data_IF_173225437687
#
_entry.id   IF_173225437687
#
_cell.length_a   1.000
_cell.length_b   1.000
_cell.length_c   1.000
_cell.angle_alpha   90.00
_cell.angle_beta   90.00
_cell.angle_gamma   90.00
#
_symmetry.space_group_name_H-M   'P 1'
#
loop_
_entity.id
_entity.type
_entity.pdbx_description
1 polymer ?
#
# COMPACT_ATOMS: atom_id res chain seq x y z
N UNK A 1 -19.46 -4.54 4.53
CA UNK A 1 -18.79 -5.67 3.34
C UNK A 1 -20.50 -6.36 2.90
N UNK A 2 -20.40 -6.55 1.73
CA UNK A 2 -21.21 -7.66 1.29
C UNK A 2 -20.84 -8.80 0.91
N UNK A 3 -21.65 -9.79 0.67
CA UNK A 3 -21.59 -11.22 0.48
C UNK A 3 -20.66 -11.14 -0.38
N UNK A 4 -20.32 -10.25 -1.88
CA UNK A 4 -20.00 -10.63 -3.04
C UNK A 4 -18.59 -9.47 -2.68
N UNK A 5 -17.86 -9.03 -1.91
CA UNK A 5 -17.00 -7.97 -1.78
C UNK A 5 -15.40 -9.20 -1.40
N UNK A 6 -15.65 -10.57 -1.35
CA UNK A 6 -14.24 -11.26 -1.45
C UNK A 6 -14.37 -11.28 -2.71
N UNK A 7 -15.08 -12.14 -3.27
CA UNK A 7 -15.29 -11.49 -5.31
C UNK A 7 -14.17 -10.52 -5.94
N UNK A 8 -15.18 -9.64 -5.54
CA UNK A 8 -15.09 -8.29 -6.28
C UNK A 8 -13.46 -7.77 -6.12
N UNK A 9 -13.39 -7.28 -4.51
CA UNK A 9 -12.02 -7.23 -4.27
C UNK A 9 -10.96 -8.37 -4.58
N UNK A 10 -11.16 -8.95 -5.01
CA UNK A 10 -10.18 -10.80 -4.95
C UNK A 10 -9.25 -10.65 -3.72
N UNK A 11 -9.96 -10.49 -2.77
CA UNK A 11 -9.75 -11.18 -1.39
C UNK A 11 -9.48 -12.36 -1.04
N UNK A 12 -8.53 -13.25 -1.06
CA UNK A 12 -8.69 -14.80 -0.87
C UNK A 12 -9.39 -14.92 1.05
N UNK A 13 -10.21 -15.82 1.01
CA UNK A 13 -10.93 -16.39 2.14
C UNK A 13 -9.70 -17.50 2.66
N UNK A 14 -9.15 -17.47 4.36
CA UNK A 14 -7.81 -18.21 4.34
C UNK A 14 -9.06 -19.52 5.37
N UNK A 15 -9.62 -19.36 6.47
CA UNK A 15 -10.83 -19.94 7.08
C UNK A 15 -12.14 -19.86 7.49
N UNK A 16 -12.59 -20.44 7.87
CA UNK A 16 -14.61 -20.17 7.84
C UNK A 16 -15.20 -19.91 6.40
N UNK A 17 -16.01 -19.00 6.75
CA UNK A 17 -17.38 -18.58 5.82
C UNK A 17 -17.28 -16.84 5.76
N UNK A 18 -17.23 -16.83 4.30
CA UNK A 18 -17.88 -15.97 3.57
C UNK A 18 -19.35 -14.90 4.23
N UNK A 19 -19.65 -13.73 4.41
CA UNK A 19 -20.85 -13.34 4.56
C UNK A 19 -22.14 -14.03 3.73
N UNK A 20 -23.29 -14.37 4.29
CA UNK A 20 -24.30 -15.19 3.41
C UNK A 20 -25.58 -13.56 3.97
N UNK A 21 -26.49 -14.05 2.94
CA UNK A 21 -27.93 -13.27 2.78
C UNK A 21 -28.78 -13.70 4.57
N UNK A 22 -28.20 -15.06 4.91
CA UNK A 22 -29.00 -15.11 5.86
C UNK A 22 -28.16 -14.34 7.61
N UNK A 23 -27.27 -14.16 6.71
CA UNK A 23 -26.38 -12.82 7.94
C UNK A 23 -26.69 -11.36 8.20
N UNK A 24 -28.75 -11.29 7.88
CA UNK A 24 -29.48 -10.46 8.37
C UNK A 24 -29.33 -9.57 9.90
N UNK A 25 -29.86 -8.36 10.07
CA UNK A 25 -30.21 -7.55 11.28
C UNK A 25 -30.61 -8.32 12.45
N UNK A 26 -31.55 -9.38 12.21
CA UNK A 26 -32.08 -10.16 13.67
C UNK A 26 -30.95 -11.66 13.42
N UNK A 27 -30.44 -11.90 12.69
CA UNK A 27 -29.33 -12.48 13.35
C UNK A 27 -28.56 -12.21 13.96
N UNK A 28 -27.53 -13.70 14.62
CA UNK A 28 -26.12 -13.18 15.65
C UNK A 28 -25.16 -12.40 14.99
N UNK A 29 -24.56 -11.22 15.60
CA UNK A 29 -23.31 -10.61 14.87
C UNK A 29 -22.09 -11.12 14.60
N UNK A 30 -22.02 -10.84 13.23
CA UNK A 30 -20.96 -11.18 13.03
C UNK A 30 -19.92 -10.88 11.89
N UNK A 31 -18.45 -11.04 12.29
CA UNK A 31 -17.75 -10.52 11.42
C UNK A 31 -16.50 -11.20 10.94
N UNK A 32 -15.94 -10.63 10.08
CA UNK A 32 -14.44 -11.18 9.39
C UNK A 32 -13.16 -10.64 10.18
N UNK A 33 -12.26 -11.06 9.86
CA UNK A 33 -10.91 -10.38 10.48
C UNK A 33 -9.70 -10.90 9.55
N UNK A 34 -8.62 -10.21 9.19
CA UNK A 34 -7.37 -10.30 8.54
C UNK A 34 -6.42 -11.64 9.64
N UNK A 35 -5.46 -12.07 8.52
CA UNK A 35 -5.15 -13.24 9.17
C UNK A 35 -3.89 -12.31 9.99
N UNK A 36 -3.03 -11.21 10.31
CA UNK A 36 -2.79 -10.39 10.84
C UNK A 36 -3.84 -9.89 12.17
N UNK A 37 -4.47 -9.88 12.33
CA UNK A 37 -5.68 -9.74 12.99
C UNK A 37 -5.79 -11.21 14.00
N UNK A 38 -5.99 -12.31 13.54
CA UNK A 38 -6.54 -13.45 13.93
C UNK A 38 -5.27 -14.42 14.55
N UNK A 39 -3.89 -13.71 13.85
CA UNK A 39 -2.85 -14.13 14.07
C UNK A 39 -2.33 -13.04 15.97
N UNK A 40 -2.29 -12.42 15.59
CA UNK A 40 -2.24 -11.97 16.75
C UNK A 40 -3.15 -11.49 18.08
N UNK A 41 -4.39 -12.14 18.39
CA UNK A 41 -5.37 -11.88 18.96
C UNK A 41 -5.82 -13.30 19.14
N UNK A 42 -6.03 -14.18 17.81
CA UNK A 42 -7.17 -15.01 18.40
C UNK A 42 -6.53 -16.40 18.23
N UNK A 43 -4.75 -16.52 17.61
CA UNK A 43 -4.38 -17.45 18.02
C UNK A 43 -3.65 -18.16 16.41
N UNK A 44 -4.11 -17.56 15.43
CA UNK A 44 -4.28 -17.30 13.61
C UNK A 44 -5.44 -18.21 13.22
N UNK A 45 -5.40 -19.25 12.40
CA UNK A 45 -6.33 -19.71 11.71
C UNK A 45 -7.45 -20.26 12.47
N UNK A 46 -7.50 -21.00 13.36
CA UNK A 46 -7.91 -21.26 14.38
C UNK A 46 -9.03 -20.33 14.82
N UNK A 47 -8.79 -19.24 15.04
CA UNK A 47 -10.21 -18.36 15.27
C UNK A 47 -10.97 -18.23 15.05
N UNK A 48 -11.74 -18.84 13.91
CA UNK A 48 -13.03 -18.56 13.94
C UNK A 48 -14.11 -19.26 14.51
N UNK A 49 -15.28 -18.96 14.99
CA UNK A 49 -15.99 -19.36 15.95
C UNK A 49 -15.72 -18.94 17.04
N UNK A 50 -14.83 -17.80 17.35
CA UNK A 50 -14.24 -16.94 18.40
C UNK A 50 -15.20 -16.00 18.95
N UNK A 51 -15.66 -15.18 19.95
CA UNK A 51 -16.39 -14.44 19.90
C UNK A 51 -15.63 -12.88 20.61
N UNK A 52 -15.58 -12.28 19.72
CA UNK A 52 -15.35 -10.97 19.76
C UNK A 52 -15.91 -10.08 21.05
N UNK A 53 -15.94 -8.72 21.90
CA UNK A 53 -16.64 -8.12 21.69
C UNK A 53 -16.09 -6.90 21.84
N UNK A 54 -17.23 -6.26 21.30
CA UNK A 54 -16.51 -4.95 20.44
C UNK A 54 -17.21 -3.36 21.52
N UNK A 55 -16.47 -2.57 21.84
CA UNK A 55 -17.22 -1.90 22.39
C UNK A 55 -17.43 -0.24 21.47
N UNK A 56 -17.38 -0.49 20.12
CA UNK A 56 -17.42 0.67 19.58
C UNK A 56 -18.75 1.56 19.91
N UNK A 57 -18.84 2.59 19.94
CA UNK A 57 -20.04 3.75 20.32
C UNK A 57 -19.67 4.57 19.35
N UNK A 58 -20.63 5.29 17.97
CA UNK A 58 -20.38 6.46 17.76
C UNK A 58 -19.77 5.61 16.14
N UNK A 59 -19.82 4.76 15.93
CA UNK A 59 -19.13 4.02 14.23
C UNK A 59 -20.82 3.81 13.32
N UNK A 60 -20.63 4.56 12.81
CA UNK A 60 -21.97 4.68 11.97
C UNK A 60 -22.29 6.33 11.45
N UNK A 61 -23.35 6.33 10.33
CA UNK A 61 -23.84 7.31 10.10
C UNK A 61 -25.56 8.51 10.90
N UNK A 62 -25.58 7.24 12.14
CA UNK A 62 -27.16 7.53 12.85
C UNK A 62 -26.61 7.66 13.85
N UNK A 63 -25.54 7.33 14.56
CA UNK A 63 -24.82 7.33 15.85
C UNK A 63 -25.08 5.58 16.10
N UNK A 64 -26.22 4.95 15.51
CA UNK A 64 -26.44 3.40 15.63
C UNK A 64 -25.64 2.62 15.93
N UNK A 65 -24.82 2.04 17.43
CA UNK A 65 -24.10 1.20 17.34
C UNK A 65 -24.14 0.24 16.91
N UNK A 66 -23.40 -0.84 16.74
CA UNK A 66 -23.04 -2.43 16.60
C UNK A 66 -24.57 -3.16 16.89
N UNK A 67 -25.32 -3.38 16.66
CA UNK A 67 -26.63 -3.71 17.33
C UNK A 67 -26.82 -2.85 18.33
N UNK A 68 -27.31 -1.39 18.43
CA UNK A 68 -27.88 -0.79 19.48
C UNK A 68 -29.19 -1.03 19.80
N UNK A 69 -30.02 -2.10 19.99
CA UNK A 69 -31.37 -1.46 20.34
C UNK A 69 -31.13 -0.57 21.54
N UNK A 70 -31.42 0.90 21.62
CA UNK A 70 -30.83 1.74 22.32
C UNK A 70 -30.06 1.83 23.93
N UNK A 71 -29.31 2.66 23.96
CA UNK A 71 -28.10 2.87 25.77
C UNK A 71 -27.01 2.00 25.48
N UNK A 72 -26.30 2.68 25.95
CA UNK A 72 -24.66 2.34 26.55
C UNK A 72 -24.80 0.91 26.98
N UNK A 73 -24.98 -0.30 26.48
CA UNK A 73 -24.70 -1.87 26.87
C UNK A 73 -23.20 -1.75 27.60
N UNK A 74 -23.21 -1.37 29.13
CA UNK A 74 -22.05 -1.77 29.82
C UNK A 74 -21.14 -3.22 29.55
N UNK A 75 -21.33 -4.05 28.41
CA UNK A 75 -20.54 -4.90 28.05
C UNK A 75 -20.43 -5.19 26.93
N UNK A 76 -20.88 -3.83 25.54
CA UNK A 76 -20.30 -4.06 24.63
C UNK A 76 -21.05 -4.82 23.57
N UNK A 77 -20.71 -5.03 22.52
CA UNK A 77 -21.76 -5.84 21.58
C UNK A 77 -20.81 -7.44 21.43
N UNK A 78 -21.18 -8.44 21.56
CA UNK A 78 -20.50 -9.92 21.45
C UNK A 78 -21.09 -10.53 19.58
N UNK A 79 -19.55 -10.54 19.02
CA UNK A 79 -19.78 -11.00 17.85
C UNK A 79 -18.87 -12.40 16.95
N UNK A 80 -19.43 -13.10 16.51
CA UNK A 80 -18.69 -14.40 15.59
C UNK A 80 -17.73 -13.72 14.89
N UNK A 81 -16.83 -14.36 15.10
CA UNK A 81 -15.59 -14.94 13.73
C UNK A 81 -15.74 -15.27 13.22
N UNK A 82 -16.71 -15.13 11.72
CA UNK A 82 -17.28 -16.06 10.91
C UNK A 82 -16.03 -16.92 9.92
N UNK A 83 -14.75 -15.44 9.48
CA UNK A 83 -14.35 -16.25 8.65
C UNK A 83 -13.28 -14.92 8.43
N UNK A 84 -11.48 -15.68 8.06
CA UNK A 84 -10.42 -15.18 8.26
C UNK A 84 -10.09 -14.81 6.86
N UNK A 85 -10.16 -13.93 6.55
CA UNK A 85 -9.41 -13.44 5.42
C UNK A 85 -7.93 -12.92 4.75
N UNK A 86 -7.18 -13.00 4.26
CA UNK A 86 -5.70 -12.85 3.38
C UNK A 86 -5.89 -11.65 3.67
N UNK A 87 -4.06 -10.83 4.14
CA UNK A 87 -3.80 -9.55 4.61
C UNK A 87 -4.12 -8.95 3.07
N UNK A 88 -4.93 -7.59 3.60
CA UNK A 88 -5.01 -6.70 2.24
C UNK A 88 -4.69 -5.61 2.80
N UNK A 89 -3.35 -4.97 2.31
CA UNK A 89 -2.60 -3.86 2.36
C UNK A 89 -3.38 -2.45 2.37
N UNK A 90 -3.93 -2.05 3.00
CA UNK A 90 -5.00 -0.98 3.16
C UNK A 90 -4.26 0.04 3.94
N UNK A 91 -3.10 0.09 4.32
CA UNK A 91 -2.04 1.24 4.64
C UNK A 91 -0.97 2.10 3.76
N UNK A 92 -0.13 3.19 4.43
CA UNK A 92 0.46 3.82 3.44
C UNK A 92 1.60 2.80 2.90
N UNK A 93 2.40 2.80 1.82
CA UNK A 93 3.51 1.92 1.64
C UNK A 93 3.88 2.49 3.18
N UNK A 94 4.86 1.32 2.89
CA UNK A 94 6.31 1.29 3.66
C UNK A 94 6.07 0.30 5.45
N UNK A 95 4.60 0.81 5.52
CA UNK A 95 3.98 0.23 7.10
C UNK A 95 3.93 -1.09 6.66
N UNK A 96 3.52 -2.11 7.76
CA UNK A 96 3.06 -3.47 8.17
C UNK A 96 1.93 -3.27 8.01
N UNK A 97 1.18 -4.40 7.62
CA UNK A 97 -0.33 -4.93 7.37
C UNK A 97 -0.68 -4.51 9.08
N UNK A 98 -1.47 -3.74 9.36
CA UNK A 98 -2.63 -3.73 10.72
C UNK A 98 -3.91 -4.36 10.57
N UNK A 99 -4.10 -5.16 12.30
CA UNK A 99 -4.97 -5.91 12.08
C UNK A 99 -6.67 -5.44 12.04
N UNK A 100 -7.37 -6.13 11.17
CA UNK A 100 -8.82 -5.22 10.25
C UNK A 100 -9.41 -6.11 11.16
N UNK A 101 -11.10 -5.49 11.44
CA UNK A 101 -12.16 -6.22 11.27
C UNK A 101 -13.18 -5.94 10.26
N UNK A 102 -13.75 -6.68 9.69
CA UNK A 102 -14.78 -6.56 8.67
C UNK A 102 -16.15 -6.83 9.26
N UNK A 103 -17.25 -5.81 9.08
CA UNK A 103 -18.40 -6.16 9.20
C UNK A 103 -19.14 -6.19 7.95
N UNK A 104 -20.44 -6.83 8.20
CA UNK A 104 -21.43 -7.30 7.61
C UNK A 104 -22.23 -5.69 7.75
N UNK A 105 -22.31 -5.46 6.01
CA UNK A 105 -23.56 -4.50 5.71
C UNK A 105 -24.64 -4.31 5.88
N UNK A 106 -25.54 -5.47 5.97
CA UNK A 106 -26.59 -5.68 6.57
C UNK A 106 -27.25 -5.75 8.15
N UNK A 107 -25.93 -6.01 8.97
CA UNK A 107 -26.00 -5.66 10.00
C UNK A 107 -25.24 -4.79 10.82
N UNK A 108 -24.38 -4.07 10.25
CA UNK A 108 -24.02 -2.85 9.94
C UNK A 108 -23.70 -1.76 9.00
N UNK A 109 -25.35 -1.01 8.57
CA UNK A 109 -25.28 -0.07 7.62
C UNK A 109 -24.02 1.27 8.14
N UNK A 110 -23.33 1.54 7.27
CA UNK A 110 -22.89 2.72 7.25
C UNK A 110 -23.30 4.01 5.84
N UNK A 111 -23.72 5.18 6.42
CA UNK A 111 -24.13 6.05 5.92
C UNK A 111 -23.46 6.83 4.33
N UNK A 112 -22.49 6.78 4.69
CA UNK A 112 -21.50 6.62 3.53
C UNK A 112 -21.36 5.61 3.30
N UNK A 113 -21.92 4.32 1.93
CA UNK A 113 -21.56 3.58 2.00
C UNK A 113 -20.39 3.43 0.65
N UNK A 114 -19.34 2.83 0.75
CA UNK A 114 -18.45 2.42 -0.76
C UNK A 114 -18.75 1.37 -1.52
N UNK A 115 -18.98 2.03 -3.17
CA UNK A 115 -19.35 0.66 -3.63
C UNK A 115 -18.02 0.06 -4.76
N UNK A 116 -17.73 -1.26 -4.31
CA UNK A 116 -16.78 -1.18 -5.69
C UNK A 116 -17.08 -2.12 -6.41
N UNK A 117 -16.55 -1.95 -7.44
CA UNK A 117 -17.10 -2.49 -8.62
C UNK A 117 -16.13 -3.41 -9.96
N UNK A 118 -16.41 -4.44 -10.01
CA UNK A 118 -15.84 -5.38 -11.27
C UNK A 118 -16.03 -5.00 -12.64
N UNK A 119 -15.72 -4.46 -13.28
CA UNK A 119 -15.90 -4.21 -14.80
C UNK A 119 -14.59 -4.16 -15.72
N UNK A 120 -14.97 -4.29 -17.38
CA UNK A 120 -14.05 -4.45 -18.03
C UNK A 120 -13.46 -2.59 -18.23
N UNK A 121 -14.39 -2.46 -18.24
CA UNK A 121 -14.54 -1.13 -18.80
C UNK A 121 -14.63 -0.33 -17.86
N UNK A 122 -14.76 0.83 -17.05
CA UNK A 122 -14.70 2.01 -16.15
C UNK A 122 -15.78 2.70 -16.38
N UNK A 123 -15.88 3.16 -17.74
CA UNK A 123 -16.53 4.60 -18.12
C UNK A 123 -17.87 4.29 -17.81
N UNK A 124 -17.96 2.95 -19.43
CA UNK A 124 -19.33 2.58 -18.96
C UNK A 124 -20.26 1.82 -17.65
N UNK A 125 -19.24 0.70 -16.91
CA UNK A 125 -19.78 0.66 -15.54
C UNK A 125 -20.16 2.21 -15.00
N UNK A 126 -19.49 3.17 -14.45
CA UNK A 126 -19.97 3.95 -13.85
C UNK A 126 -20.96 4.46 -14.19
N UNK A 127 -20.98 4.89 -15.73
CA UNK A 127 -22.26 5.17 -15.85
C UNK A 127 -23.71 4.18 -15.59
N UNK A 128 -23.67 2.83 -16.14
CA UNK A 128 -24.57 2.20 -15.62
C UNK A 128 -25.20 2.16 -14.32
N UNK A 129 -23.87 2.33 -13.10
CA UNK A 129 -23.92 2.73 -11.84
C UNK A 129 -25.49 3.87 -10.89
N UNK A 130 -24.37 4.86 -12.21
CA UNK A 130 -25.31 6.28 -11.84
C UNK A 130 -26.24 6.40 -12.64
N UNK A 131 -26.72 5.50 -13.23
CA UNK A 131 -28.15 4.96 -14.17
C UNK A 131 -29.05 4.76 -12.74
N UNK A 132 -28.47 3.48 -12.00
CA UNK A 132 -29.20 2.79 -11.65
C UNK A 132 -29.22 3.10 -10.16
N UNK A 133 -28.30 3.63 -9.84
CA UNK A 133 -28.52 5.07 -8.66
C UNK A 133 -29.92 5.95 -8.59
N UNK A 134 -29.52 7.08 -9.69
CA UNK A 134 -30.87 8.12 -9.97
C UNK A 134 -31.82 7.33 -10.05
N UNK A 135 -32.47 5.45 -10.67
CA UNK A 135 -33.77 5.32 -10.46
C UNK A 135 -34.12 4.76 -9.26
N UNK A 136 -32.58 3.68 -8.25
CA UNK A 136 -33.69 3.29 -6.91
C UNK A 136 -33.37 4.33 -5.94
N UNK A 137 -32.40 5.40 -5.72
CA UNK A 137 -32.35 5.99 -4.53
C UNK A 137 -31.86 7.50 -5.17
N UNK A 138 -32.63 8.45 -6.15
CA UNK A 138 -32.48 9.70 -6.56
C UNK A 138 -31.92 10.65 -5.24
N UNK A 139 -32.39 10.91 -4.37
CA UNK A 139 -31.62 11.65 -3.30
C UNK A 139 -30.61 11.28 -2.81
N UNK A 140 -29.85 9.91 -3.01
CA UNK A 140 -28.33 9.80 -2.72
C UNK A 140 -27.43 10.37 -3.75
N UNK A 141 -26.62 11.39 -2.93
CA UNK A 141 -25.34 11.99 -3.67
C UNK A 141 -24.61 10.77 -4.01
N UNK A 142 -24.20 10.83 -5.00
CA UNK A 142 -22.76 10.19 -6.11
C UNK A 142 -21.45 10.60 -5.42
N UNK A 143 -21.04 10.57 -5.02
CA UNK A 143 -19.49 10.87 -4.48
C UNK A 143 -18.68 10.63 -5.75
N UNK A 144 -17.58 10.89 -5.61
CA UNK A 144 -16.42 11.11 -6.85
C UNK A 144 -16.33 9.38 -7.11
N UNK A 145 -16.40 9.00 -8.04
CA UNK A 145 -16.05 7.91 -8.46
C UNK A 145 -14.78 8.10 -8.92
N UNK A 146 -13.79 6.86 -8.67
CA UNK A 146 -12.11 6.93 -8.85
C UNK A 146 -11.90 5.31 -9.37
N UNK A 147 -11.46 4.74 -10.34
CA UNK A 147 -10.52 3.72 -10.44
C UNK A 147 -9.56 3.73 -9.43
N UNK A 148 -9.19 2.08 -9.42
CA UNK A 148 -8.22 1.82 -9.01
C UNK A 148 -6.80 2.10 -8.92
N UNK A 149 -6.28 2.07 -10.75
CA UNK A 149 -5.45 3.08 -11.13
C UNK A 149 -5.52 4.44 -11.05
N UNK A 150 -6.10 4.55 -11.01
CA UNK A 150 -6.06 6.58 -10.66
C UNK A 150 -6.15 6.88 -9.26
N UNK A 151 -6.48 6.26 -8.23
CA UNK A 151 -6.19 6.27 -6.42
C UNK A 151 -4.85 6.22 -6.49
N UNK A 152 -4.16 4.79 -6.66
CA UNK A 152 -3.11 4.52 -6.49
C UNK A 152 -1.81 5.40 -7.58
N UNK A 153 -2.20 6.08 -8.42
CA UNK A 153 -1.43 7.34 -9.33
C UNK A 153 -1.53 8.36 -7.95
N UNK A 154 -2.53 9.05 -7.57
CA UNK A 154 -2.61 9.98 -6.74
C UNK A 154 -1.76 9.91 -5.82
N UNK A 155 -1.97 8.38 -4.82
CA UNK A 155 -1.04 8.02 -3.75
C UNK A 155 0.46 7.97 -4.10
N UNK A 156 0.50 7.76 -5.05
CA UNK A 156 2.27 8.05 -5.71
C UNK A 156 2.54 8.83 -5.98
N UNK A 157 2.40 10.11 -6.65
CA UNK A 157 2.55 11.27 -7.00
C UNK A 157 3.74 11.61 -6.52
N UNK A 158 3.46 12.05 -5.02
CA UNK A 158 3.99 12.59 -4.13
C UNK A 158 5.70 12.33 -4.04
N UNK A 159 5.65 11.09 -3.58
CA UNK A 159 6.81 10.10 -3.59
C UNK A 159 7.45 10.22 -4.90
N UNK A 160 6.65 10.05 -5.74
CA UNK A 160 7.44 10.21 -7.44
C UNK A 160 8.13 11.27 -7.76
N UNK A 161 7.57 12.41 -7.29
CA UNK A 161 8.25 13.98 -7.52
C UNK A 161 9.38 14.13 -6.76
N UNK A 162 9.54 13.51 -5.54
CA UNK A 162 10.82 13.36 -4.40
C UNK A 162 11.57 12.35 -5.24
N UNK A 163 11.27 11.39 -5.77
CA UNK A 163 12.65 10.65 -6.36
C UNK A 163 13.34 11.08 -7.65
N UNK A 164 12.31 12.03 -8.63
CA UNK A 164 12.80 12.54 -9.50
C UNK A 164 13.95 13.68 -8.90
N UNK A 165 13.33 14.27 -8.04
CA UNK A 165 14.29 15.25 -7.38
C UNK A 165 15.85 14.90 -6.87
N UNK A 166 15.45 13.57 -6.08
CA UNK A 166 16.90 13.47 -5.34
C UNK A 166 17.49 12.90 -6.48
N UNK A 167 16.98 12.01 -7.74
CA UNK A 167 17.51 11.03 -8.86
C UNK A 167 18.36 12.50 -9.11
N UNK A 168 18.10 14.02 -9.72
CA UNK A 168 18.34 14.95 -10.56
C UNK A 168 19.75 15.53 -9.10
N UNK A 169 19.42 15.32 -8.30
CA UNK A 169 20.68 15.86 -7.55
C UNK A 169 21.58 15.23 -7.43
N UNK A 170 21.34 13.85 -7.49
CA UNK A 170 21.90 12.46 -7.08
C UNK A 170 23.01 12.22 -8.49
N UNK A 171 22.34 12.58 -9.59
CA UNK A 171 23.41 12.50 -10.80
C UNK A 171 24.02 13.51 -10.58
N UNK A 172 23.47 15.44 -10.66
CA UNK A 172 24.41 16.21 -10.40
C UNK A 172 25.68 16.14 -9.81
N UNK A 173 25.41 15.30 -8.35
CA UNK A 173 26.80 15.30 -7.27
C UNK A 173 27.53 14.51 -8.06
N UNK A 174 27.14 13.28 -8.72
CA UNK A 174 28.21 11.97 -8.99
C UNK A 174 28.57 12.78 -10.74
N UNK A 175 28.42 14.05 -11.21
CA UNK A 175 28.85 13.75 -12.56
C UNK A 175 29.89 15.32 -11.54
N UNK A 176 29.57 16.25 -10.68
CA UNK A 176 30.41 16.87 -9.96
C UNK A 176 32.04 16.02 -9.33
N UNK A 177 31.29 15.19 -8.64
CA UNK A 177 32.58 13.90 -8.29
C UNK A 177 33.54 13.36 -9.28
N UNK A 178 32.78 13.35 -10.75
CA UNK A 178 33.63 12.04 -11.63
C UNK A 178 34.27 13.65 -12.09
N UNK A 179 34.05 14.96 -12.29
CA UNK A 179 35.50 16.33 -12.66
C UNK A 179 36.17 16.44 -11.93
N UNK A 180 35.30 15.94 -10.17
CA UNK A 180 36.54 16.41 -9.03
C UNK A 180 37.72 15.73 -9.48
N UNK A 181 37.22 14.23 -9.76
CA UNK A 181 38.23 13.06 -9.62
C UNK A 181 38.83 13.22 -10.55
N UNK A 182 38.67 13.72 -12.09
CA UNK A 182 38.99 14.12 -13.49
C UNK A 182 40.19 15.21 -13.23
N UNK A 183 39.69 16.08 -12.94
CA UNK A 183 40.66 17.22 -12.22
C UNK A 183 41.44 16.94 -11.18
N UNK A 184 41.61 16.02 -9.85
CA UNK A 184 42.71 15.53 -9.43
C UNK A 184 44.08 14.75 -9.86
N UNK A 185 43.37 13.82 -10.92
CA UNK A 185 44.03 12.71 -12.16
C UNK A 185 44.61 13.71 -12.82
N UNK A 186 44.22 14.23 -13.61
CA UNK A 186 44.64 15.46 -14.53
C UNK A 186 45.73 16.25 -14.04
N UNK A 187 45.69 16.81 -12.79
CA UNK A 187 46.89 17.27 -11.86
C UNK A 187 48.04 16.97 -11.70
N UNK A 188 47.71 15.14 -11.03
CA UNK A 188 48.76 14.33 -10.36
C UNK A 188 49.10 13.82 -11.89
N UNK A 189 48.91 13.50 -12.68
CA UNK A 189 49.65 13.00 -14.21
C UNK A 189 50.42 14.36 -14.63
N UNK A 190 50.28 15.57 -14.40
CA UNK A 190 50.81 16.81 -14.98
C UNK A 190 52.09 16.74 -14.06
N UNK A 191 52.17 16.94 -13.00
CA UNK A 191 53.24 17.16 -11.49
C UNK A 191 54.12 15.75 -12.15
N UNK A 192 53.95 14.37 -12.79
CA UNK A 192 54.73 13.39 -13.27
C UNK A 192 55.03 13.83 -14.60
N UNK A 193 54.86 14.31 -15.36
CA UNK A 193 54.62 14.53 -16.92
C UNK A 193 56.68 14.51 -17.23
N UNK A 194 57.54 14.68 -16.64
CA UNK A 194 58.90 14.47 -16.74
C UNK A 194 59.34 13.03 -16.06
N UNK A 195 58.97 12.65 -15.21
CA UNK A 195 59.20 11.00 -14.93
C UNK A 195 58.72 10.11 -16.23
N UNK A 196 57.62 10.62 -16.39
CA UNK A 196 56.35 9.82 -17.67
C UNK A 196 57.75 9.60 -18.87
N UNK A 197 57.84 10.95 -19.13
CA UNK A 197 58.72 10.81 -20.16
C UNK A 197 59.81 10.36 -20.44
N UNK A 198 60.62 9.94 -19.12
CA UNK A 198 62.38 9.76 -19.58
C UNK A 198 61.82 8.32 -19.07
N UNK A 199 60.35 7.43 -18.66
CA UNK A 199 60.42 6.34 -18.74
C UNK A 199 60.19 5.90 -20.42
N UNK A 200 59.25 6.52 -20.69
CA UNK A 200 59.17 6.17 -22.22
C UNK A 200 59.94 6.17 -23.09
N UNK A 201 61.37 7.31 -23.23
CA UNK A 201 62.23 7.25 -23.66
C UNK A 201 63.31 6.19 -23.49
N UNK A 202 63.22 5.46 -22.42
CA UNK A 202 63.76 4.21 -21.49
C UNK A 202 63.20 3.18 -22.40
N UNK A 203 61.91 3.46 -23.20
CA UNK A 203 61.74 1.55 -23.54
C UNK A 203 60.66 1.35 -22.94
N UNK A 204 59.86 1.46 -21.55
CA UNK A 204 58.39 1.50 -21.10
C UNK A 204 57.68 1.30 -22.21
N UNK A 205 56.47 0.10 -22.06
CA UNK A 205 55.79 0.17 -22.85
C UNK A 205 54.52 1.30 -22.28
N UNK A 206 53.71 1.68 -23.32
CA UNK A 206 52.58 2.56 -22.43
C UNK A 206 51.38 2.26 -21.95
N UNK A 207 50.98 1.15 -22.13
CA UNK A 207 50.28 0.28 -21.28
C UNK A 207 49.97 -0.32 -20.00
N UNK A 208 52.07 -0.69 -19.86
CA UNK A 208 52.36 -0.50 -18.42
C UNK A 208 52.66 0.95 -17.88
N UNK A 209 52.80 1.76 -18.50
CA UNK A 209 52.43 3.59 -17.92
C UNK A 209 51.04 3.49 -17.42
N UNK A 210 50.66 3.38 -17.80
CA UNK A 210 48.83 3.99 -17.88
C UNK A 210 48.20 2.99 -16.51
N UNK A 211 48.74 1.47 -16.83
CA UNK A 211 48.31 0.75 -15.89
C UNK A 211 48.98 1.37 -14.25
N UNK A 212 50.44 1.84 -14.41
CA UNK A 212 50.85 2.15 -13.15
C UNK A 212 50.07 3.29 -12.53
N UNK A 213 50.03 4.20 -13.46
CA UNK A 213 49.33 5.90 -12.94
C UNK A 213 47.77 5.21 -12.79
N UNK A 214 47.25 4.50 -13.63
CA UNK A 214 45.67 4.24 -12.56
C UNK A 214 45.65 3.26 -11.19
N UNK A 215 47.01 2.68 -11.07
CA UNK A 215 46.49 1.77 -9.77
C UNK A 215 47.39 2.78 -8.51
N UNK A 216 48.28 4.15 -8.83
CA UNK A 216 48.71 4.69 -8.02
C UNK A 216 47.55 5.88 -7.67
N UNK A 217 46.53 6.26 -8.32
CA UNK A 217 45.53 7.15 -8.76
C UNK A 217 44.62 6.22 -8.29
N UNK A 218 43.88 4.82 -8.09
CA UNK A 218 43.61 3.99 -7.11
C UNK A 218 43.91 4.06 -5.59
N UNK A 219 45.01 4.40 -5.38
CA UNK A 219 45.22 4.37 -3.96
C UNK A 219 45.17 5.51 -3.15
N UNK A 220 45.30 6.56 -3.90
CA UNK A 220 45.20 8.00 -3.41
C UNK A 220 43.86 8.46 -3.36
N UNK A 221 42.89 7.60 -4.29
CA UNK A 221 41.06 7.69 -3.43
C UNK A 221 40.32 6.67 -2.30
#
# INVERSE_FOLDING_TARGET
MSDDYVETMGVTLVAGREFTPFDGPDSAGVVMVNETFARRHLGGAGGVGRRLRLFATGIGPLGLNLKAGGAHQPGGFVYEVVGIVRDVRNVPLGQGVEPAIYTCTRQFPFGETFLAVKARDAETALAAVRQGLRTAAPHVPFGAAQTWGDRFAKRTAEPRVLMVVLGFFATLAAALAALGVYGLFSWAVALRRRELAIRLTLGAQPTGIGRLVIRQAAILV
#
